data_IF_764263821996
#
_entry.id   IF_764263821996
#
_cell.length_a   1.000
_cell.length_b   1.000
_cell.length_c   1.000
_cell.angle_alpha   90.00
_cell.angle_beta   90.00
_cell.angle_gamma   90.00
#
_symmetry.space_group_name_H-M   'P 1'
#
loop_
_entity.id
_entity.type
_entity.pdbx_description
1 polymer ?
#
# COMPACT_ATOMS: atom_id res chain seq x y z
N UNK A 1 23.59 -75.31 -33.69
CA UNK A 1 22.67 -76.70 -33.05
C UNK A 1 21.42 -76.29 -32.55
N UNK A 2 20.30 -76.99 -32.78
CA UNK A 2 19.13 -77.62 -32.22
C UNK A 2 18.61 -76.40 -31.72
N UNK A 3 17.07 -76.15 -32.37
CA UNK A 3 15.89 -77.08 -32.53
C UNK A 3 14.66 -76.07 -31.66
N UNK A 4 14.10 -75.62 -32.25
CA UNK A 4 12.27 -76.10 -32.35
C UNK A 4 11.51 -76.21 -31.31
N UNK A 5 10.56 -75.33 -31.05
CA UNK A 5 9.23 -75.77 -31.50
C UNK A 5 8.25 -74.83 -30.84
N UNK A 6 7.32 -74.64 -32.39
CA UNK A 6 6.33 -74.22 -32.43
C UNK A 6 5.24 -74.81 -31.07
N UNK A 7 4.44 -74.35 -30.73
CA UNK A 7 2.50 -74.35 -30.78
C UNK A 7 1.79 -73.93 -30.52
N UNK A 8 1.03 -73.87 -31.45
CA UNK A 8 -0.27 -72.78 -31.60
C UNK A 8 -1.29 -73.21 -30.96
N UNK A 9 -2.31 -72.61 -30.51
CA UNK A 9 -3.82 -72.97 -30.28
C UNK A 9 -4.23 -71.52 -29.01
N UNK A 10 -5.45 -70.79 -29.36
CA UNK A 10 -6.70 -70.72 -29.98
C UNK A 10 -7.40 -69.38 -29.20
N UNK A 11 -7.99 -69.39 -30.54
CA UNK A 11 -9.17 -68.13 -30.23
C UNK A 11 -10.21 -68.37 -28.82
N UNK A 12 -10.09 -67.18 -28.43
CA UNK A 12 -11.75 -66.95 -27.59
C UNK A 12 -11.91 -65.28 -27.51
N UNK A 13 -12.86 -65.06 -28.70
CA UNK A 13 -13.42 -63.69 -28.91
C UNK A 13 -14.15 -63.02 -27.32
N UNK A 14 -13.73 -62.05 -26.74
CA UNK A 14 -14.56 -61.83 -25.53
C UNK A 14 -14.60 -60.22 -26.32
N UNK A 15 -16.20 -59.94 -26.27
CA UNK A 15 -16.56 -58.56 -26.19
C UNK A 15 -16.16 -58.04 -24.87
N UNK A 16 -15.31 -56.78 -24.55
CA UNK A 16 -15.59 -55.95 -23.77
C UNK A 16 -16.02 -54.57 -24.13
N UNK A 17 -17.63 -55.12 -23.70
CA UNK A 17 -18.30 -53.98 -24.02
C UNK A 17 -17.81 -52.47 -22.88
N UNK A 18 -16.72 -51.61 -23.42
CA UNK A 18 -16.44 -50.42 -22.26
C UNK A 18 -17.37 -49.37 -22.05
N UNK A 19 -18.38 -49.76 -20.69
CA UNK A 19 -18.87 -48.83 -19.80
C UNK A 19 -18.11 -47.42 -19.97
N UNK A 20 -18.58 -46.49 -21.09
CA UNK A 20 -17.69 -44.88 -21.01
C UNK A 20 -18.53 -44.79 -19.75
N UNK A 21 -18.15 -44.28 -18.12
CA UNK A 21 -18.43 -44.02 -17.53
C UNK A 21 -18.21 -42.46 -17.54
N UNK A 22 -19.07 -41.22 -18.05
CA UNK A 22 -19.29 -39.92 -18.09
C UNK A 22 -18.92 -39.22 -16.76
N UNK A 23 -17.58 -39.40 -16.31
CA UNK A 23 -17.54 -38.10 -15.18
C UNK A 23 -18.37 -37.19 -15.76
N UNK A 24 -19.38 -36.82 -14.76
CA UNK A 24 -20.02 -35.33 -15.28
C UNK A 24 -19.62 -34.80 -14.50
N UNK A 25 -18.55 -33.38 -14.75
CA UNK A 25 -18.43 -32.35 -13.92
C UNK A 25 -19.31 -31.93 -13.45
N UNK A 26 -19.63 -31.86 -11.94
CA UNK A 26 -20.11 -31.10 -11.03
C UNK A 26 -19.81 -29.80 -11.21
N UNK A 27 -20.48 -29.04 -11.99
CA UNK A 27 -20.61 -27.52 -11.30
C UNK A 27 -21.10 -27.37 -10.16
N UNK A 28 -19.84 -27.07 -9.52
CA UNK A 28 -20.14 -26.78 -8.07
C UNK A 28 -20.73 -25.24 -8.54
N UNK A 29 -22.44 -25.40 -8.29
CA UNK A 29 -23.05 -24.25 -7.83
C UNK A 29 -22.00 -23.40 -6.06
N UNK A 30 -21.78 -22.30 -6.74
CA UNK A 30 -21.40 -21.49 -5.59
C UNK A 30 -22.85 -20.92 -5.56
N UNK A 31 -23.28 -21.37 -4.16
CA UNK A 31 -24.18 -21.04 -3.63
C UNK A 31 -23.97 -19.80 -3.22
N UNK A 32 -25.09 -18.26 -3.87
CA UNK A 32 -24.24 -16.99 -3.57
C UNK A 32 -24.63 -16.90 -1.62
N UNK A 33 -23.08 -16.39 -1.23
CA UNK A 33 -22.71 -16.37 0.39
C UNK A 33 -24.68 -15.06 0.91
N UNK A 34 -24.87 -16.14 1.76
CA UNK A 34 -26.32 -15.45 2.31
C UNK A 34 -25.97 -13.86 2.99
N UNK A 35 -27.08 -13.16 2.90
CA UNK A 35 -27.07 -11.89 3.83
C UNK A 35 -26.78 -10.90 2.80
N UNK A 36 -27.26 -9.72 3.07
CA UNK A 36 -27.41 -8.03 1.67
C UNK A 36 -26.55 -8.09 1.79
N UNK A 37 -26.10 -8.08 0.32
CA UNK A 37 -24.80 -7.38 -1.03
C UNK A 37 -25.13 -5.99 -0.85
N UNK A 38 -24.00 -5.30 0.03
CA UNK A 38 -23.81 -3.48 -0.13
C UNK A 38 -22.72 -3.68 -1.78
N UNK A 39 -23.19 -2.80 -2.78
CA UNK A 39 -22.34 -2.60 -3.94
C UNK A 39 -21.43 -1.45 -3.50
N UNK A 40 -20.16 -0.90 -4.40
CA UNK A 40 -19.07 -0.41 -3.90
C UNK A 40 -19.42 0.89 -4.27
N UNK A 41 -20.91 0.94 -4.98
CA UNK A 41 -21.02 2.43 -4.99
C UNK A 41 -22.35 3.09 -4.38
N UNK A 42 -22.10 2.32 -3.27
CA UNK A 42 -23.31 2.69 -1.90
C UNK A 42 -22.75 4.11 -1.46
N UNK A 43 -23.14 4.94 -1.31
CA UNK A 43 -22.97 6.50 -1.17
C UNK A 43 -22.79 6.72 0.75
N UNK A 44 -22.96 5.29 1.38
CA UNK A 44 -21.97 5.27 2.70
C UNK A 44 -20.76 4.37 3.03
N UNK A 45 -20.18 4.24 1.80
CA UNK A 45 -18.65 3.95 1.59
C UNK A 45 -18.26 4.86 1.33
N UNK A 46 -17.27 5.55 2.35
CA UNK A 46 -16.13 6.29 2.00
C UNK A 46 -14.75 5.59 1.76
N UNK A 47 -13.87 6.21 0.57
CA UNK A 47 -12.73 5.62 -0.17
C UNK A 47 -11.69 7.02 0.79
N UNK A 48 -10.57 6.65 1.13
CA UNK A 48 -9.17 7.57 1.53
C UNK A 48 -7.75 7.18 0.69
N UNK A 49 -7.14 7.77 0.39
CA UNK A 49 -5.95 6.87 -0.97
C UNK A 49 -6.69 7.32 -2.74
N UNK A 50 -5.54 6.84 -3.46
CA UNK A 50 -5.93 6.88 -4.78
C UNK A 50 -6.71 5.83 -5.58
N UNK A 51 -7.94 6.52 -6.18
CA UNK A 51 -8.54 4.73 -6.10
C UNK A 51 -9.29 5.55 -7.41
N UNK A 52 -9.12 4.16 -8.10
CA UNK A 52 -9.75 4.00 -9.97
C UNK A 52 -11.06 3.89 -9.69
N UNK A 53 -12.01 4.54 -9.97
CA UNK A 53 -13.43 4.15 -10.09
C UNK A 53 -13.93 3.79 -11.95
N UNK A 54 -12.82 3.61 -12.62
CA UNK A 54 -13.28 3.03 -14.37
C UNK A 54 -14.06 2.34 -14.17
N UNK A 55 -14.32 0.95 -13.06
CA UNK A 55 -15.44 0.19 -13.25
C UNK A 55 -15.64 0.53 -11.30
N UNK A 56 -16.90 1.38 -11.76
CA UNK A 56 -17.61 1.53 -10.30
C UNK A 56 -18.19 0.41 -9.18
N UNK A 57 -18.22 -0.44 -10.36
CA UNK A 57 -18.82 -1.81 -9.44
C UNK A 57 -17.57 -3.08 -9.16
N UNK A 58 -16.20 -2.33 -9.46
CA UNK A 58 -15.09 -2.81 -8.75
C UNK A 58 -14.29 -1.86 -8.75
N UNK A 59 -13.66 -0.84 -7.55
CA UNK A 59 -12.95 0.28 -7.89
C UNK A 59 -11.53 -0.25 -7.74
N UNK A 60 -10.34 -0.06 -7.87
CA UNK A 60 -9.24 -0.74 -7.99
C UNK A 60 -7.99 0.49 -7.26
N UNK A 61 -7.05 -0.21 -6.50
CA UNK A 61 -5.96 0.65 -6.35
C UNK A 61 -4.83 -0.07 -6.28
N UNK A 62 -3.79 0.48 -5.86
CA UNK A 62 -2.37 0.00 -5.92
C UNK A 62 -1.24 0.83 -4.91
N UNK A 63 -1.71 1.81 -4.48
CA UNK A 63 -1.13 2.22 -3.49
C UNK A 63 -1.18 1.99 -1.81
N UNK A 64 -0.22 1.69 -0.85
CA UNK A 64 -0.50 1.37 0.11
C UNK A 64 -1.05 2.44 1.16
N UNK A 65 -2.10 2.10 2.03
CA UNK A 65 -2.78 3.15 2.95
C UNK A 65 -3.81 3.42 2.34
N UNK A 66 -4.35 2.83 0.93
CA UNK A 66 -5.71 3.18 0.84
C UNK A 66 -6.63 2.59 1.86
N UNK A 67 -7.34 3.04 2.15
CA UNK A 67 -8.92 3.02 2.84
C UNK A 67 -10.17 2.59 2.62
N UNK A 68 -11.05 2.07 2.75
CA UNK A 68 -12.32 1.43 2.49
C UNK A 68 -13.15 1.85 4.06
N UNK A 69 -14.03 2.64 4.22
CA UNK A 69 -14.57 2.71 5.40
C UNK A 69 -16.24 3.04 5.70
N UNK A 70 -17.17 2.61 6.27
CA UNK A 70 -18.34 2.22 6.57
C UNK A 70 -18.68 2.25 8.17
N UNK A 71 -19.89 2.82 8.10
CA UNK A 71 -20.71 2.15 9.38
C UNK A 71 -21.64 1.03 8.90
N UNK A 72 -22.22 0.26 9.63
CA UNK A 72 -23.38 -1.10 9.22
C UNK A 72 -24.08 -1.13 10.58
N UNK A 73 -25.12 -1.84 10.37
CA UNK A 73 -25.76 -2.23 11.23
C UNK A 73 -25.64 -4.13 11.39
N UNK A 74 -25.54 -4.82 12.25
CA UNK A 74 -26.05 -6.40 12.45
C UNK A 74 -24.53 -6.89 13.20
N UNK A 75 -24.40 -8.04 13.02
CA UNK A 75 -23.65 -8.94 14.02
C UNK A 75 -22.44 -9.50 13.15
N UNK A 76 -22.91 -9.35 12.00
CA UNK A 76 -21.71 -9.86 10.94
C UNK A 76 -21.15 -9.42 9.87
N UNK A 77 -20.08 -8.70 9.53
CA UNK A 77 -19.41 -8.64 7.90
C UNK A 77 -18.16 -9.13 7.53
N UNK A 78 -19.00 -9.32 6.37
CA UNK A 78 -17.98 -10.19 4.96
C UNK A 78 -17.55 -9.01 4.06
N UNK A 79 -16.16 -9.17 3.51
CA UNK A 79 -15.97 -8.26 2.45
C UNK A 79 -15.58 -8.82 1.17
N UNK A 80 -16.10 -8.22 0.05
CA UNK A 80 -15.80 -9.31 -0.90
C UNK A 80 -14.49 -8.18 -1.99
N UNK A 81 -14.03 -8.90 -2.54
CA UNK A 81 -12.86 -8.35 -3.56
C UNK A 81 -12.46 -9.38 -4.37
N UNK A 82 -11.61 -9.20 -5.05
CA UNK A 82 -11.25 -9.97 -6.30
C UNK A 82 -9.61 -10.39 -5.95
N UNK A 83 -10.41 -12.10 -6.19
CA UNK A 83 -8.91 -13.01 -5.50
C UNK A 83 -7.53 -12.67 -6.50
N UNK A 84 -6.77 -12.92 -5.24
CA UNK A 84 -5.42 -12.42 -4.98
C UNK A 84 -5.10 -11.02 -4.76
N UNK A 85 -6.36 -10.33 -3.82
CA UNK A 85 -5.98 -8.88 -3.56
C UNK A 85 -4.73 -8.50 -2.71
N UNK A 86 -4.41 -9.61 -2.12
CA UNK A 86 -3.05 -9.26 -1.12
C UNK A 86 -3.84 -9.27 0.69
N UNK A 87 -2.93 -8.42 0.98
CA UNK A 87 -3.09 -8.39 2.43
C UNK A 87 -3.82 -7.02 2.41
N UNK A 88 -4.97 -6.67 4.01
CA UNK A 88 -5.90 -5.92 4.41
C UNK A 88 -5.45 -6.05 5.92
N UNK A 89 -5.08 -4.31 6.73
CA UNK A 89 -5.52 -4.46 8.28
C UNK A 89 -6.87 -3.95 8.52
N UNK A 90 -7.61 -4.28 9.11
CA UNK A 90 -9.42 -4.30 9.46
C UNK A 90 -9.14 -4.26 10.72
N UNK A 91 -9.94 -2.82 11.31
CA UNK A 91 -10.58 -2.47 12.31
C UNK A 91 -11.79 -2.25 12.38
N UNK A 92 -12.61 -2.97 13.68
CA UNK A 92 -13.52 -2.96 14.00
C UNK A 92 -14.18 -2.18 15.10
N UNK A 93 -14.76 -1.31 14.88
CA UNK A 93 -15.26 -0.19 16.13
C UNK A 93 -13.61 0.50 16.24
N UNK A 94 -13.62 0.13 18.08
CA UNK A 94 -11.86 0.85 18.35
C UNK A 94 -11.32 -0.73 18.82
N UNK A 95 -11.68 -1.28 18.45
CA UNK A 95 -11.15 -3.02 18.88
C UNK A 95 -9.73 -3.03 18.49
N UNK A 96 -8.56 -3.81 18.74
CA UNK A 96 -7.72 -3.99 17.87
C UNK A 96 -7.63 -4.68 16.81
N UNK A 97 -6.49 -3.45 15.91
CA UNK A 97 -6.52 -3.81 14.29
C UNK A 97 -6.13 -5.44 13.91
N UNK A 98 -6.57 -6.11 13.08
CA UNK A 98 -6.03 -7.29 12.40
C UNK A 98 -5.74 -7.23 10.98
N UNK A 99 -5.07 -8.27 10.71
CA UNK A 99 -4.63 -8.82 8.92
C UNK A 99 -5.92 -9.81 8.56
N UNK A 100 -5.78 -9.39 6.97
CA UNK A 100 -6.91 -10.50 6.84
C UNK A 100 -6.29 -10.24 5.58
N UNK A 101 -6.47 -11.75 4.35
CA UNK A 101 -5.79 -11.80 3.18
C UNK A 101 -6.91 -12.72 2.29
N UNK A 102 -6.41 -12.12 0.99
CA UNK A 102 -7.12 -12.29 -0.28
C UNK A 102 -6.15 -12.71 -1.16
N UNK A 103 -5.08 -13.98 -0.65
CA UNK A 103 -4.21 -14.22 -1.34
C UNK A 103 -4.22 -15.83 -1.60
N UNK A 104 -5.91 -16.51 -2.08
CA UNK A 104 -5.97 -17.80 -3.05
C UNK A 104 -6.77 -17.20 -4.18
N UNK A 105 -6.67 -17.82 -5.27
CA UNK A 105 -6.93 -17.31 -6.44
C UNK A 105 -8.57 -17.99 -6.69
N UNK A 106 -8.98 -18.51 -5.38
CA UNK A 106 -10.37 -18.94 -5.43
C UNK A 106 -11.20 -18.32 -4.68
N UNK A 107 -10.59 -17.35 -3.64
CA UNK A 107 -11.25 -16.90 -2.37
C UNK A 107 -11.61 -15.33 -2.61
N UNK A 108 -12.88 -14.93 -2.80
CA UNK A 108 -13.12 -13.81 -2.96
C UNK A 108 -14.14 -13.08 -1.67
N UNK A 109 -14.46 -13.71 -1.22
CA UNK A 109 -15.25 -13.25 0.50
C UNK A 109 -14.35 -13.46 1.59
N UNK A 110 -13.77 -12.85 1.98
CA UNK A 110 -13.35 -13.04 3.81
C UNK A 110 -14.45 -12.33 4.72
N UNK A 111 -14.22 -12.97 6.31
CA UNK A 111 -15.44 -12.83 7.16
C UNK A 111 -14.24 -11.71 7.81
N UNK A 112 -14.52 -10.45 8.06
CA UNK A 112 -14.04 -8.85 8.43
C UNK A 112 -14.46 -9.14 10.40
N UNK A 113 -15.57 -9.71 10.54
CA UNK A 113 -16.76 -9.71 11.89
C UNK A 113 -17.42 -10.80 11.77
N UNK A 114 -17.58 -11.60 12.82
CA UNK A 114 -18.93 -12.63 13.09
C UNK A 114 -18.95 -12.08 15.00
N UNK A 115 -20.67 -12.57 15.40
CA UNK A 115 -20.59 -12.43 16.12
C UNK A 115 -20.66 -10.97 17.29
N UNK A 116 -20.82 -9.92 16.68
CA UNK A 116 -20.50 -9.11 17.15
C UNK A 116 -22.53 -8.61 18.37
N UNK A 117 -21.94 -7.67 19.25
CA UNK A 117 -23.41 -7.63 19.76
C UNK A 117 -24.67 -6.57 18.80
N UNK A 118 -25.99 -7.06 18.74
CA UNK A 118 -26.35 -6.70 18.09
C UNK A 118 -26.44 -4.64 18.32
N UNK A 119 -26.34 -4.50 16.94
CA UNK A 119 -26.21 -2.69 16.85
C UNK A 119 -25.64 -2.17 15.25
N UNK A 120 -24.63 -0.93 15.91
CA UNK A 120 -23.55 -0.69 14.90
C UNK A 120 -22.91 -0.25 15.07
N UNK A 121 -21.87 -0.76 14.16
CA UNK A 121 -20.42 -0.98 14.20
C UNK A 121 -19.80 -0.20 13.18
N UNK A 122 -18.57 0.18 12.98
CA UNK A 122 -17.81 0.55 12.26
C UNK A 122 -16.89 -0.38 11.71
N UNK A 123 -16.42 -0.02 10.21
CA UNK A 123 -15.66 -1.00 10.01
C UNK A 123 -14.18 0.18 9.04
N UNK A 124 -12.98 0.46 9.08
CA UNK A 124 -11.94 0.53 8.33
C UNK A 124 -11.23 -0.28 7.74
N UNK A 125 -11.58 -0.54 6.61
CA UNK A 125 -10.17 -1.67 5.38
C UNK A 125 -8.94 -0.76 5.39
N UNK A 126 -7.91 -1.88 5.72
CA UNK A 126 -6.87 -0.65 4.73
C UNK A 126 -5.74 -1.55 3.93
N UNK A 127 -5.29 -1.17 2.22
CA UNK A 127 -4.75 -1.48 1.75
C UNK A 127 -3.20 -1.67 2.45
N UNK A 128 -2.41 -2.86 2.54
CA UNK A 128 -1.25 -2.70 3.48
C UNK A 128 -0.12 -2.78 2.58
N UNK A 129 -0.37 -3.31 0.93
CA UNK A 129 0.70 -3.40 0.31
C UNK A 129 0.78 -2.63 -0.90
N UNK A 130 2.29 -1.98 -1.44
CA UNK A 130 2.38 -1.65 -2.67
C UNK A 130 2.03 -3.12 -4.00
N UNK A 131 0.61 -3.13 -4.31
CA UNK A 131 -0.52 -3.75 -4.99
C UNK A 131 -0.50 -3.64 -6.64
N UNK A 132 0.68 -2.74 -7.00
CA UNK A 132 0.88 -2.78 -8.18
C UNK A 132 0.52 -3.69 -9.34
N UNK A 133 1.44 -4.84 -8.69
CA UNK A 133 0.79 -6.44 -9.79
C UNK A 133 -0.06 -6.81 -9.45
N UNK A 134 -0.69 -6.68 -8.28
CA UNK A 134 -1.97 -7.40 -7.63
C UNK A 134 -3.15 -6.83 -8.38
N UNK A 135 -3.49 -5.56 -7.95
CA UNK A 135 -4.20 -4.36 -8.69
C UNK A 135 -5.76 -5.15 -7.98
N UNK A 136 -5.60 -4.92 -6.85
CA UNK A 136 -6.36 -5.02 -6.02
C UNK A 136 -8.15 -4.26 -6.15
N UNK A 137 -9.40 -5.22 -6.56
CA UNK A 137 -10.41 -4.14 -6.37
C UNK A 137 -11.78 -4.87 -5.73
N UNK A 138 -12.24 -3.44 -4.94
CA UNK A 138 -12.87 -3.61 -3.72
C UNK A 138 -14.13 -4.31 -4.79
N UNK A 139 -15.39 -5.44 -4.10
CA UNK A 139 -16.36 -5.68 -4.24
C UNK A 139 -17.85 -5.68 -3.80
N UNK A 140 -17.12 -5.06 -2.78
CA UNK A 140 -18.42 -4.76 -1.85
C UNK A 140 -18.65 -5.19 -0.53
N UNK A 141 -19.48 -5.26 0.04
CA UNK A 141 -19.64 -5.69 1.28
C UNK A 141 -20.83 -6.57 1.80
N UNK A 142 -20.65 -7.77 2.54
CA UNK A 142 -21.58 -8.70 2.53
C UNK A 142 -21.95 -8.60 4.14
N UNK A 143 -23.25 -8.31 4.64
CA UNK A 143 -23.79 -8.20 5.90
C UNK A 143 -24.34 -8.97 6.28
N UNK A 144 -25.38 -9.06 7.30
CA UNK A 144 -26.85 -9.84 7.54
C UNK A 144 -28.06 -9.62 6.67
N UNK A 145 -28.38 -10.55 6.66
CA UNK A 145 -30.25 -10.81 6.05
C UNK A 145 -30.44 -9.29 6.45
N UNK A 146 -31.09 -8.35 5.62
CA UNK A 146 -31.84 -7.31 6.07
C UNK A 146 -31.08 -6.51 6.60
N UNK A 147 -29.72 -6.62 7.05
CA UNK A 147 -29.23 -5.37 7.56
C UNK A 147 -28.57 -4.20 6.30
N UNK A 148 -28.35 -3.04 6.83
CA UNK A 148 -27.77 -1.85 6.20
C UNK A 148 -26.38 -1.16 6.49
N UNK A 149 -25.93 -0.37 5.60
CA UNK A 149 -25.09 0.62 5.92
C UNK A 149 -25.59 1.83 5.99
N UNK A 150 -24.77 2.11 7.48
CA UNK A 150 -25.64 3.45 7.90
C UNK A 150 -24.40 4.65 7.89
N UNK A 151 -24.97 6.11 8.12
CA UNK A 151 -23.77 6.99 7.88
C UNK A 151 -22.27 6.73 8.63
N UNK A 152 -21.36 7.06 7.84
CA UNK A 152 -20.43 6.85 8.64
C UNK A 152 -19.76 7.93 9.30
N UNK A 153 -19.03 8.14 10.27
CA UNK A 153 -18.25 8.81 11.03
C UNK A 153 -17.65 9.60 10.01
N UNK A 154 -17.52 11.20 10.44
CA UNK A 154 -17.00 12.08 9.15
C UNK A 154 -15.73 11.87 9.64
N UNK A 155 -14.85 12.18 8.32
CA UNK A 155 -13.40 11.58 7.86
C UNK A 155 -12.88 12.89 8.83
N UNK A 156 -11.58 12.72 9.00
CA UNK A 156 -10.68 14.25 9.80
C UNK A 156 -10.78 15.04 8.58
N UNK A 157 -10.81 16.02 9.29
CA UNK A 157 -10.28 17.34 8.83
C UNK A 157 -8.99 17.58 7.79
N UNK A 158 -7.66 17.07 8.83
CA UNK A 158 -6.78 17.20 8.73
C UNK A 158 -6.25 16.61 7.92
N UNK A 159 -5.32 16.80 6.31
CA UNK A 159 -4.48 16.54 5.07
C UNK A 159 -3.36 15.68 5.14
N UNK A 160 -3.19 15.10 5.06
CA UNK A 160 -1.71 14.48 5.10
C UNK A 160 -1.28 13.49 3.70
N UNK A 161 -0.11 13.76 2.51
CA UNK A 161 0.03 13.07 1.68
C UNK A 161 1.49 12.75 1.71
N UNK A 162 1.74 11.15 1.89
CA UNK A 162 3.53 10.78 2.10
C UNK A 162 3.73 10.38 0.66
N UNK A 163 5.08 10.93 0.47
CA UNK A 163 5.30 10.69 -0.90
C UNK A 163 6.65 9.28 -0.42
N UNK A 164 6.54 8.68 -1.32
CA UNK A 164 7.83 7.64 -0.36
C UNK A 164 8.50 6.61 -1.17
N UNK A 165 9.27 5.63 -0.81
CA UNK A 165 9.83 4.44 -1.11
C UNK A 165 9.74 3.21 -0.23
N UNK A 166 10.43 2.37 -0.23
CA UNK A 166 9.97 1.05 0.68
C UNK A 166 9.91 1.19 2.08
N UNK A 167 10.41 2.30 2.58
CA UNK A 167 10.10 2.75 3.99
C UNK A 167 9.20 3.50 4.55
N UNK A 168 8.52 3.94 3.36
CA UNK A 168 7.17 4.34 3.32
C UNK A 168 6.06 3.08 3.14
N UNK A 169 6.56 2.47 2.28
CA UNK A 169 5.40 1.26 2.05
C UNK A 169 5.06 0.11 3.56
N UNK A 170 6.59 0.15 3.64
CA UNK A 170 6.53 -0.72 5.11
C UNK A 170 6.96 -2.02 4.42
N UNK A 171 7.88 -1.96 3.46
CA UNK A 171 8.60 -3.41 2.90
C UNK A 171 9.30 -4.48 4.30
N UNK A 172 8.52 -5.54 4.69
CA UNK A 172 9.48 -6.21 4.82
C UNK A 172 8.82 -6.02 6.70
N UNK A 173 8.39 -5.15 7.48
CA UNK A 173 8.53 -4.52 8.41
C UNK A 173 7.86 -5.66 9.53
N UNK A 174 7.06 -6.21 9.53
CA UNK A 174 6.72 -7.60 10.10
C UNK A 174 7.62 -8.91 9.82
N UNK A 175 8.91 -8.93 9.25
CA UNK A 175 9.88 -9.71 9.08
C UNK A 175 10.65 -9.61 10.30
N UNK A 176 10.86 -10.96 10.88
CA UNK A 176 11.25 -11.72 12.63
C UNK A 176 12.91 -11.00 12.56
N UNK A 177 13.01 -10.64 11.23
CA UNK A 177 14.90 -10.16 11.11
C UNK A 177 15.59 -9.65 9.47
N UNK A 178 16.31 -8.77 9.98
CA UNK A 178 16.97 -8.40 8.61
C UNK A 178 17.33 -9.35 7.61
N UNK A 179 17.60 -10.54 7.63
CA UNK A 179 18.67 -11.61 7.28
C UNK A 179 17.12 -12.02 6.39
N UNK A 180 15.87 -12.33 7.04
CA UNK A 180 14.26 -12.59 6.01
C UNK A 180 14.76 -11.87 5.11
N UNK A 181 14.31 -12.74 3.65
CA UNK A 181 14.26 -11.92 2.62
C UNK A 181 12.45 -11.53 2.39
N UNK A 182 12.35 -10.37 1.58
CA UNK A 182 11.17 -9.89 0.93
C UNK A 182 10.18 -10.93 1.22
N UNK A 183 8.69 -10.79 1.51
CA UNK A 183 7.73 -11.49 1.10
C UNK A 183 6.31 -10.52 1.50
N UNK A 184 5.31 -10.70 0.79
CA UNK A 184 4.29 -10.00 0.36
C UNK A 184 3.71 -10.01 2.16
N UNK A 185 3.43 -10.94 2.58
CA UNK A 185 3.01 -11.12 4.23
C UNK A 185 3.48 -10.49 5.38
N UNK A 186 4.80 -10.01 4.93
CA UNK A 186 5.82 -9.39 5.79
C UNK A 186 5.83 -7.69 5.22
N UNK A 187 5.34 -7.32 4.26
CA UNK A 187 4.65 -6.03 4.06
C UNK A 187 3.46 -5.32 4.96
N UNK A 188 3.92 -4.57 5.83
CA UNK A 188 2.58 -3.78 6.18
C UNK A 188 2.78 -2.27 6.44
N UNK A 189 2.04 -1.16 5.59
CA UNK A 189 1.90 -0.10 5.64
C UNK A 189 1.43 0.63 7.08
N UNK A 190 0.50 -0.01 7.21
CA UNK A 190 -0.42 -0.32 9.11
C UNK A 190 0.70 0.70 9.94
N UNK A 191 1.63 -0.15 9.88
CA UNK A 191 2.97 -0.09 10.99
C UNK A 191 4.39 1.20 10.66
N UNK A 192 3.53 1.57 9.45
CA UNK A 192 4.82 2.58 9.21
C UNK A 192 4.90 3.86 9.46
N UNK A 193 5.68 4.68 9.68
CA UNK A 193 5.87 5.83 10.68
C UNK A 193 4.87 6.71 10.01
N UNK A 194 4.43 6.64 8.32
CA UNK A 194 3.59 7.63 7.81
C UNK A 194 2.29 7.27 8.44
N UNK A 195 1.86 5.96 8.78
CA UNK A 195 0.74 5.29 8.89
C UNK A 195 0.13 5.36 10.69
N UNK A 196 1.24 5.28 11.54
CA UNK A 196 1.11 6.28 12.64
C UNK A 196 1.13 7.27 13.01
N UNK A 197 1.77 7.79 12.28
CA UNK A 197 1.81 9.53 12.28
C UNK A 197 0.19 10.27 12.12
N UNK A 198 -0.52 9.87 11.25
CA UNK A 198 -1.45 10.17 10.24
C UNK A 198 -2.22 9.98 11.69
N UNK A 199 -2.55 8.39 12.04
CA UNK A 199 -3.01 8.35 13.24
C UNK A 199 -3.45 9.03 14.41
N UNK A 200 -2.34 9.21 14.97
CA UNK A 200 -1.86 9.97 16.10
C UNK A 200 -2.10 11.64 15.78
N UNK A 201 -2.16 11.85 14.63
CA UNK A 201 -2.67 13.30 14.28
C UNK A 201 -3.99 13.78 13.80
N UNK A 202 -4.64 12.71 14.07
CA UNK A 202 -6.16 12.50 13.52
C UNK A 202 -6.36 13.21 12.23
N UNK A 203 -5.14 12.77 10.85
CA UNK A 203 -5.57 13.25 10.10
C UNK A 203 -5.63 11.81 9.06
N UNK A 204 -6.22 12.74 7.90
CA UNK A 204 -6.79 11.41 6.53
C UNK A 204 -5.10 11.39 5.62
N UNK A 205 -4.45 10.31 5.38
CA UNK A 205 -3.55 10.16 4.95
C UNK A 205 -3.81 9.43 3.57
N UNK A 206 -3.09 10.12 2.15
CA UNK A 206 -3.15 9.84 1.08
C UNK A 206 -1.24 9.37 1.24
N UNK A 207 -1.59 7.88 0.53
CA UNK A 207 0.31 7.64 0.14
C UNK A 207 0.74 7.58 -1.34
N UNK A 208 1.74 8.02 -1.66
CA UNK A 208 2.51 8.01 -3.12
C UNK A 208 3.43 7.43 -3.14
N UNK A 209 4.10 5.99 -2.63
CA UNK A 209 5.21 5.44 -2.44
C UNK A 209 5.47 4.10 -3.18
N UNK A 210 6.76 3.88 -3.90
CA UNK A 210 6.82 2.06 -4.31
C UNK A 210 8.28 1.88 -4.13
N UNK A 211 8.71 0.50 -3.38
CA UNK A 211 9.82 -0.24 -3.27
C UNK A 211 10.96 0.05 -4.27
N UNK A 212 12.09 0.48 -4.07
CA UNK A 212 13.27 0.56 -4.83
C UNK A 212 13.20 2.14 -5.43
N UNK A 213 11.93 2.99 -5.56
CA UNK A 213 11.99 4.33 -6.08
C UNK A 213 13.05 5.43 -5.45
N UNK A 214 13.39 5.88 -6.67
CA UNK A 214 14.46 7.43 -6.09
C UNK A 214 13.69 8.31 -6.65
N UNK A 215 14.41 10.06 -6.40
CA UNK A 215 13.99 10.88 -6.69
C UNK A 215 14.53 11.49 -8.51
N UNK A 216 15.92 10.93 -8.68
CA UNK A 216 16.36 10.50 -10.21
C UNK A 216 16.81 9.27 -10.39
N UNK A 217 16.92 8.49 -9.30
CA UNK A 217 17.53 7.09 -9.85
C UNK A 217 16.85 6.51 -8.68
N UNK A 218 16.38 5.02 -9.65
CA UNK A 218 16.45 3.82 -9.07
C UNK A 218 17.36 3.38 -8.14
N UNK A 219 17.25 2.26 -7.17
CA UNK A 219 17.78 1.33 -6.52
C UNK A 219 18.40 0.48 -7.69
N UNK A 220 20.07 1.19 -7.35
CA UNK A 220 21.06 -0.16 -8.32
C UNK A 220 20.70 0.87 -10.30
N UNK A 221 20.16 1.87 -10.27
CA UNK A 221 19.84 2.54 -11.32
C UNK A 221 21.06 2.89 -12.04
N UNK A 222 21.35 3.74 -12.97
CA UNK A 222 22.52 4.36 -13.78
C UNK A 222 22.72 5.53 -13.17
N UNK A 223 23.70 6.23 -13.38
CA UNK A 223 24.33 7.48 -12.54
C UNK A 223 23.79 8.75 -13.40
N UNK A 224 23.16 8.73 -14.47
CA UNK A 224 22.28 9.18 -15.59
C UNK A 224 20.62 9.53 -14.81
N UNK A 225 20.59 8.44 -14.20
CA UNK A 225 18.86 8.56 -13.56
C UNK A 225 18.13 7.71 -13.96
N UNK A 226 17.34 7.42 -14.04
CA UNK A 226 15.85 6.83 -14.34
C UNK A 226 14.93 7.10 -14.99
N UNK A 227 13.95 7.67 -16.28
CA UNK A 227 13.43 7.68 -16.37
C UNK A 227 11.93 7.58 -15.75
N UNK A 228 11.67 6.50 -15.16
CA UNK A 228 10.36 5.96 -14.20
C UNK A 228 10.83 6.01 -12.71
N UNK A 229 11.20 7.17 -12.10
CA UNK A 229 11.17 7.56 -10.64
C UNK A 229 10.33 8.52 -10.23
N UNK A 230 10.12 8.46 -9.34
CA UNK A 230 9.01 9.22 -8.08
C UNK A 230 7.89 10.08 -8.91
N UNK A 231 8.93 11.42 -9.61
CA UNK A 231 8.70 12.58 -10.42
C UNK A 231 7.46 11.97 -11.70
N UNK A 232 8.32 11.50 -12.37
CA UNK A 232 7.92 11.06 -13.47
C UNK A 232 6.29 10.19 -13.45
N UNK A 233 5.88 9.09 -12.45
CA UNK A 233 5.25 8.34 -11.91
C UNK A 233 3.84 9.24 -11.19
N UNK A 234 4.50 10.32 -10.48
CA UNK A 234 3.36 10.99 -9.47
C UNK A 234 2.21 10.97 -9.60
N UNK A 235 1.89 11.32 -10.90
CA UNK A 235 0.39 11.67 -11.23
C UNK A 235 -0.70 10.13 -11.20
N UNK A 236 0.26 9.08 -11.42
CA UNK A 236 -1.08 8.29 -11.49
C UNK A 236 -1.35 7.73 -10.86
N UNK A 237 -3.24 7.34 -11.10
CA UNK A 237 -4.09 6.70 -9.76
C UNK A 237 -3.83 5.46 -9.84
N UNK A 238 -3.36 4.65 -10.58
CA UNK A 238 -2.70 3.34 -10.29
C UNK A 238 -1.46 3.58 -10.66
N UNK A 239 -0.51 2.69 -9.69
CA UNK A 239 0.94 2.81 -10.27
C UNK A 239 1.27 2.03 -11.24
N UNK A 240 2.26 2.25 -12.08
CA UNK A 240 2.53 1.48 -13.22
C UNK A 240 1.49 1.60 -14.48
N UNK A 241 -0.03 2.14 -13.96
CA UNK A 241 -0.48 2.62 -14.84
C UNK A 241 -0.60 4.04 -15.53
N UNK A 242 -0.17 4.40 -16.80
CA UNK A 242 -0.42 6.05 -17.25
C UNK A 242 -2.12 6.74 -18.02
N UNK A 243 -2.78 5.36 -18.39
CA UNK A 243 -3.95 5.44 -18.86
C UNK A 243 -4.78 5.84 -17.80
N UNK A 244 -4.48 7.02 -16.58
CA UNK A 244 -5.45 7.13 -15.58
C UNK A 244 -4.82 8.29 -15.02
N UNK A 245 -4.88 9.95 -15.07
CA UNK A 245 -4.35 10.41 -14.18
C UNK A 245 -4.84 11.19 -13.02
N UNK A 246 -4.15 11.05 -11.83
CA UNK A 246 -4.59 11.08 -10.50
C UNK A 246 -5.41 12.86 -10.61
N UNK A 247 -6.43 13.06 -10.47
CA UNK A 247 -6.89 14.36 -10.31
C UNK A 247 -6.48 15.06 -8.68
N UNK A 248 -5.25 16.02 -8.77
CA UNK A 248 -5.52 16.86 -7.64
C UNK A 248 -6.08 17.07 -6.82
N UNK A 249 -7.02 17.70 -7.88
CA UNK A 249 -8.18 18.64 -6.69
C UNK A 249 -9.06 17.42 -5.67
N UNK A 250 -9.33 16.52 -6.38
CA UNK A 250 -10.00 15.43 -5.43
C UNK A 250 -9.27 15.03 -4.00
N UNK A 251 -7.88 15.44 -3.81
CA UNK A 251 -7.20 16.12 -2.95
C UNK A 251 -6.22 16.84 -2.33
N UNK A 252 -6.57 18.02 -1.72
CA UNK A 252 -5.63 19.27 -1.33
C UNK A 252 -5.24 19.11 0.08
N UNK A 253 -3.93 18.02 0.39
CA UNK A 253 -3.44 17.88 1.31
C UNK A 253 -3.35 19.49 2.02
N UNK A 254 -3.06 19.60 3.53
CA UNK A 254 -2.28 20.73 4.49
C UNK A 254 -1.01 20.37 4.36
N UNK A 255 -0.66 19.13 4.12
CA UNK A 255 0.77 18.70 4.39
C UNK A 255 1.32 17.63 3.30
N UNK A 256 2.18 17.98 2.29
CA UNK A 256 3.28 17.02 2.24
C UNK A 256 4.36 16.73 2.34
N UNK A 257 4.40 15.37 2.84
CA UNK A 257 5.97 14.61 3.41
C UNK A 257 6.42 13.47 2.25
N UNK A 258 8.17 13.94 2.08
CA UNK A 258 8.60 13.69 1.05
C UNK A 258 9.65 13.02 1.58
N UNK A 259 9.66 11.65 1.29
CA UNK A 259 10.91 10.52 1.95
C UNK A 259 11.00 9.99 0.66
N UNK A 260 12.09 10.28 0.06
CA UNK A 260 12.85 10.01 -1.28
C UNK A 260 14.84 10.52 -1.06
N UNK A 261 15.64 10.02 -1.71
CA UNK A 261 16.61 9.72 -1.68
C UNK A 261 17.61 8.59 -1.27
N UNK A 262 17.05 7.99 -0.75
CA UNK A 262 17.81 6.79 0.06
C UNK A 262 17.93 6.11 -1.13
N UNK A 263 17.18 5.53 -2.06
CA UNK A 263 17.32 4.56 -3.54
C UNK A 263 18.54 5.44 -4.02
N UNK A 264 18.22 6.36 -4.15
CA UNK A 264 19.31 7.26 -5.16
C UNK A 264 20.72 7.31 -4.88
N UNK A 265 20.88 7.09 -3.21
CA UNK A 265 22.37 7.37 -2.98
C UNK A 265 22.67 6.11 -1.93
N UNK A 266 21.99 5.13 -1.74
CA UNK A 266 22.18 3.46 -1.24
C UNK A 266 23.57 3.14 -1.70
N UNK A 267 23.87 3.10 -3.24
CA UNK A 267 24.36 2.21 -4.10
C UNK A 267 25.72 3.31 -4.70
N UNK A 268 26.72 2.96 -4.77
CA UNK A 268 27.92 3.99 -5.93
C UNK A 268 27.03 4.18 -6.78
N UNK A 269 27.97 5.19 -7.62
CA UNK A 269 27.65 6.00 -8.62
C UNK A 269 26.64 7.20 -8.96
N UNK A 270 25.65 7.74 -7.70
CA UNK A 270 25.11 8.82 -7.31
C UNK A 270 25.93 9.74 -8.45
N UNK A 271 25.00 11.17 -8.71
CA UNK A 271 25.23 12.24 -9.03
C UNK A 271 24.45 13.36 -8.04
N UNK A 272 25.12 14.05 -7.16
CA UNK A 272 25.11 15.25 -6.54
C UNK A 272 24.26 16.52 -7.21
N UNK A 273 24.42 16.77 -8.56
CA UNK A 273 23.89 17.94 -9.14
C UNK A 273 22.37 16.87 -9.71
N UNK A 274 22.59 15.92 -9.45
CA UNK A 274 21.41 15.52 -10.49
C UNK A 274 20.27 15.21 -9.49
N UNK A 275 20.87 14.85 -8.34
CA UNK A 275 19.71 14.63 -7.29
C UNK A 275 19.12 15.99 -6.76
N UNK A 276 19.62 17.11 -6.75
CA UNK A 276 19.33 18.50 -5.88
C UNK A 276 18.43 19.24 -7.16
N UNK A 277 19.06 18.80 -8.66
CA UNK A 277 18.41 19.24 -9.43
C UNK A 277 16.72 18.85 -9.36
N UNK A 278 16.91 16.83 -9.48
CA UNK A 278 15.44 16.74 -9.31
C UNK A 278 14.86 17.14 -8.29
N UNK A 279 15.07 17.24 -6.96
CA UNK A 279 14.38 17.52 -6.08
C UNK A 279 13.95 18.92 -5.99
N UNK A 280 14.96 20.28 -6.27
CA UNK A 280 14.40 21.34 -6.98
C UNK A 280 12.89 21.60 -7.87
N UNK A 281 12.75 20.64 -8.98
CA UNK A 281 12.10 20.19 -9.88
C UNK A 281 10.65 19.59 -9.27
N UNK A 282 10.90 18.82 -8.52
CA UNK A 282 9.65 18.11 -7.66
C UNK A 282 9.27 18.93 -7.04
N UNK A 283 9.77 19.59 -6.10
CA UNK A 283 9.07 20.62 -5.21
C UNK A 283 8.51 22.05 -6.10
N UNK A 284 8.92 22.29 -7.12
CA UNK A 284 8.28 23.40 -7.87
C UNK A 284 6.58 22.96 -8.42
N UNK A 285 7.32 21.15 -9.07
CA UNK A 285 5.78 20.73 -9.37
C UNK A 285 4.81 20.35 -8.19
N UNK A 286 5.05 19.95 -7.16
CA UNK A 286 4.23 19.94 -5.66
C UNK A 286 3.67 21.29 -5.25
N UNK A 287 4.51 21.90 -5.67
CA UNK A 287 3.66 23.14 -5.25
C UNK A 287 2.80 23.75 -6.05
N UNK A 288 3.09 23.69 -7.20
CA UNK A 288 2.40 23.96 -8.16
C UNK A 288 0.51 22.91 -8.27
N UNK A 289 0.56 21.82 -7.88
CA UNK A 289 -0.04 20.77 -7.74
C UNK A 289 -1.27 21.73 -6.47
N UNK A 290 -0.29 21.61 -5.30
CA UNK A 290 -0.95 21.71 -3.84
C UNK A 290 -0.46 23.56 -3.50
N UNK A 291 -0.79 24.46 -3.65
CA UNK A 291 -0.47 25.89 -3.67
C UNK A 291 -0.59 26.36 -1.92
N UNK A 292 -1.04 25.56 -1.33
CA UNK A 292 -1.12 26.04 0.51
C UNK A 292 -0.59 24.98 1.15
N UNK A 293 -0.27 23.78 0.74
CA UNK A 293 0.49 22.76 1.52
C UNK A 293 1.64 23.34 1.75
N UNK A 294 2.29 22.48 2.81
CA UNK A 294 3.72 22.94 3.65
C UNK A 294 4.24 21.73 3.48
N UNK A 295 5.51 21.65 2.36
CA UNK A 295 6.19 20.73 2.14
C UNK A 295 7.41 20.31 2.74
N UNK A 296 7.23 19.35 3.56
CA UNK A 296 8.39 18.55 3.91
C UNK A 296 9.19 17.41 3.55
N UNK A 297 11.43 17.86 3.11
CA UNK A 297 11.69 16.94 2.96
C UNK A 297 11.89 16.44 4.16
N UNK A 298 12.01 14.98 3.54
CA UNK A 298 12.60 13.87 4.87
C UNK A 298 13.66 13.35 4.78
N UNK A 299 14.99 12.77 5.50
CA UNK A 299 15.87 12.19 4.85
C UNK A 299 15.39 10.92 5.63
N UNK A 300 15.37 9.44 4.96
CA UNK A 300 15.20 8.46 5.61
C UNK A 300 15.93 7.89 6.53
N UNK A 301 15.74 6.97 7.29
CA UNK A 301 16.98 5.97 8.61
C UNK A 301 17.22 5.02 7.82
N UNK A 302 17.34 4.56 6.69
CA UNK A 302 18.82 3.86 5.82
C UNK A 302 19.90 3.61 6.02
N UNK A 303 19.94 5.30 5.22
CA UNK A 303 21.49 5.83 5.03
C UNK A 303 22.44 6.03 6.32
N UNK A 304 23.60 5.67 6.03
CA UNK A 304 24.58 6.61 6.41
C UNK A 304 26.10 7.24 6.10
N UNK A 305 27.01 7.81 6.83
CA UNK A 305 27.88 7.96 6.43
C UNK A 305 28.22 9.46 5.49
N UNK A 306 28.71 9.08 4.58
CA UNK A 306 28.72 10.48 3.55
C UNK A 306 27.44 10.30 2.30
N UNK A 307 26.92 8.85 1.85
CA UNK A 307 25.42 9.17 1.50
C UNK A 307 24.41 10.13 2.10
N UNK A 308 24.31 9.64 3.49
CA UNK A 308 23.35 10.16 4.41
C UNK A 308 23.39 12.00 4.40
N UNK A 309 24.82 12.10 4.90
CA UNK A 309 25.49 13.59 4.92
C UNK A 309 24.80 14.53 3.16
N UNK A 310 25.18 13.95 2.26
CA UNK A 310 24.87 14.06 1.16
C UNK A 310 23.16 14.65 0.73
N UNK A 311 21.99 13.84 1.45
CA UNK A 311 21.02 13.52 0.95
C UNK A 311 20.83 15.08 2.41
N UNK A 312 21.07 14.72 3.22
CA UNK A 312 20.63 16.35 4.36
C UNK A 312 21.38 17.32 3.70
N UNK A 313 22.15 17.27 3.51
CA UNK A 313 22.64 18.84 3.12
C UNK A 313 22.27 19.03 1.83
N UNK A 314 21.71 17.97 0.58
CA UNK A 314 21.12 18.01 -0.29
C UNK A 314 19.41 19.08 0.34
N UNK A 315 18.74 18.57 1.23
CA UNK A 315 17.46 18.61 1.40
C UNK A 315 17.58 20.48 2.10
N UNK A 316 18.52 20.98 2.77
CA UNK A 316 18.63 21.66 3.37
C UNK A 316 18.83 22.60 2.33
N UNK A 317 19.95 22.97 1.24
CA UNK A 317 20.43 23.44 0.26
C UNK A 317 18.88 24.23 -0.55
N UNK A 318 18.07 22.82 -0.90
CA UNK A 318 16.55 22.74 -1.44
C UNK A 318 15.33 23.33 -0.78
N UNK A 319 15.53 23.55 0.63
CA UNK A 319 14.54 24.52 0.89
C UNK A 319 15.16 25.78 1.15
N UNK A 320 16.37 25.88 1.59
CA UNK A 320 16.58 27.11 1.66
C UNK A 320 16.64 28.07 0.49
N UNK A 321 16.57 26.81 -0.85
CA UNK A 321 16.76 28.03 -2.28
C UNK A 321 14.92 28.58 -2.27
N UNK A 322 14.39 27.02 -1.80
CA UNK A 322 12.30 27.51 -2.19
C UNK A 322 12.60 28.62 -1.18
N UNK A 323 12.84 28.66 -0.15
CA UNK A 323 12.11 29.94 0.71
C UNK A 323 12.82 31.18 0.70
N UNK A 324 14.73 31.69 -0.01
CA UNK A 324 14.81 32.58 -0.68
C UNK A 324 14.07 33.13 -1.97
N UNK A 325 13.95 32.06 -2.46
CA UNK A 325 12.86 32.23 -4.16
C UNK A 325 11.04 32.74 -3.57
N UNK A 326 10.84 32.61 -2.38
CA UNK A 326 9.50 33.23 -1.61
C UNK A 326 8.67 31.78 -1.47
N UNK A 327 8.73 30.75 -1.53
CA UNK A 327 8.02 30.13 -1.06
C UNK A 327 8.36 29.85 0.55
N UNK A 328 8.01 29.51 1.65
CA UNK A 328 8.38 30.28 2.91
C UNK A 328 7.57 28.61 3.30
N UNK A 329 6.96 27.60 2.66
CA UNK A 329 6.21 26.91 3.36
C UNK A 329 6.89 25.70 2.87
N UNK A 330 8.22 25.33 2.94
CA UNK A 330 9.10 24.87 2.32
C UNK A 330 10.36 24.22 3.68
N UNK A 331 10.41 23.18 3.94
CA UNK A 331 10.65 22.57 5.44
C UNK A 331 11.77 21.42 4.97
N UNK A 332 12.35 20.82 5.98
CA UNK A 332 13.06 19.87 5.66
C UNK A 332 12.89 19.06 7.96
N UNK A 333 13.06 17.67 7.52
CA UNK A 333 12.68 17.09 9.29
C UNK A 333 14.20 15.47 8.69
N UNK A 334 14.83 15.37 9.70
CA UNK A 334 16.16 14.00 9.52
C UNK A 334 15.51 12.89 10.12
N UNK A 335 15.18 11.87 10.08
CA UNK A 335 15.23 10.59 10.90
C UNK A 335 16.60 10.47 11.29
N UNK A 336 16.65 9.95 12.42
CA UNK A 336 17.86 9.05 13.19
C UNK A 336 17.87 8.14 12.50
N UNK A 337 19.09 7.79 11.93
CA UNK A 337 19.45 6.54 10.95
C UNK A 337 19.50 5.20 11.77
N UNK A 338 18.69 4.14 11.32
CA UNK A 338 18.74 3.06 12.29
C UNK A 338 20.21 2.47 12.18
N UNK A 339 20.46 1.72 13.42
CA UNK A 339 21.67 1.11 14.44
C UNK A 339 21.42 -0.44 14.49
N UNK A 340 20.35 -0.89 14.37
CA UNK A 340 20.20 -2.41 14.77
C UNK A 340 19.47 -2.30 15.94
N UNK A 341 18.95 -1.37 17.23
CA UNK A 341 19.21 -1.49 18.46
C UNK A 341 17.26 -1.97 18.53
N UNK A 342 16.45 -1.72 17.54
CA UNK A 342 15.20 -2.21 17.53
C UNK A 342 14.87 -3.43 16.19
N UNK A 343 15.78 -3.72 15.80
CA UNK A 343 16.53 -4.73 14.84
C UNK A 343 15.97 -4.64 13.64
N UNK A 344 16.15 -5.30 12.71
CA UNK A 344 15.67 -4.87 11.06
C UNK A 344 14.17 -5.54 10.50
N UNK A 345 13.54 -5.12 9.92
CA UNK A 345 13.13 -6.08 8.78
C UNK A 345 13.33 -6.80 7.61
N UNK A 346 12.75 -6.99 6.55
CA UNK A 346 13.08 -7.64 5.62
C UNK A 346 14.42 -7.25 4.88
N UNK A 347 15.69 -8.08 4.52
CA UNK A 347 16.35 -7.31 3.40
C UNK A 347 17.09 -6.08 4.46
N UNK A 348 16.68 -5.94 5.78
CA UNK A 348 17.62 -4.74 6.76
C UNK A 348 16.59 -3.47 6.14
N UNK A 349 15.87 -3.44 5.83
CA UNK A 349 14.57 -2.33 6.41
C UNK A 349 14.04 -2.09 7.67
N UNK A 350 13.86 -0.49 7.87
CA UNK A 350 13.36 -0.74 9.30
C UNK A 350 12.06 -1.44 9.74
N UNK A 351 12.18 -1.85 11.14
CA UNK A 351 11.73 -3.15 11.78
C UNK A 351 10.38 -2.08 12.06
N UNK A 352 9.24 -2.69 12.83
CA UNK A 352 7.96 -2.50 13.66
C UNK A 352 8.74 -0.97 14.47
N UNK A 353 9.90 -1.19 15.24
CA UNK A 353 9.93 -0.46 16.26
C UNK A 353 10.87 0.40 15.90
N UNK A 354 11.90 0.29 14.58
CA UNK A 354 12.25 1.36 13.72
C UNK A 354 11.01 2.47 13.24
N UNK A 355 9.96 1.91 12.61
CA UNK A 355 8.94 2.63 12.16
C UNK A 355 8.00 3.48 13.38
N UNK A 356 8.23 2.29 14.56
CA UNK A 356 7.40 3.10 15.27
C UNK A 356 8.75 4.94 15.99
N UNK A 357 10.08 4.40 16.11
CA UNK A 357 10.84 5.40 16.81
C UNK A 357 10.68 6.72 15.66
N UNK A 358 10.06 6.25 14.32
CA UNK A 358 10.44 7.58 13.02
C UNK A 358 9.41 8.40 13.65
N UNK A 359 8.05 7.51 13.96
CA UNK A 359 6.64 8.01 14.37
C UNK A 359 7.28 8.94 15.04
N UNK A 360 7.86 8.78 16.48
CA UNK A 360 7.99 9.15 17.69
C UNK A 360 8.41 10.62 17.45
N UNK A 361 9.87 10.65 16.06
CA UNK A 361 10.39 11.57 16.13
C UNK A 361 9.62 12.33 15.15
N UNK A 362 8.76 12.11 14.26
CA UNK A 362 8.12 13.42 13.41
C UNK A 362 6.76 13.73 13.78
N UNK A 363 6.11 13.08 14.52
CA UNK A 363 5.02 13.62 15.27
C UNK A 363 4.95 14.73 15.93
N UNK A 364 5.74 15.43 16.78
CA UNK A 364 6.06 16.19 17.54
C UNK A 364 6.38 17.59 16.79
N UNK A 365 7.33 17.32 15.91
CA UNK A 365 7.77 18.11 14.92
C UNK A 365 6.51 18.93 13.79
N UNK A 366 6.05 17.41 13.53
CA UNK A 366 4.67 18.32 12.52
C UNK A 366 3.54 18.95 13.36
N UNK A 367 3.08 18.47 14.81
CA UNK A 367 2.45 19.26 15.88
C UNK A 367 3.10 20.52 15.91
N UNK A 368 4.23 21.07 16.11
CA UNK A 368 4.50 22.40 15.87
C UNK A 368 4.39 22.85 14.99
N UNK A 369 4.65 22.22 13.47
CA UNK A 369 4.76 22.73 12.31
C UNK A 369 3.48 23.06 11.81
N UNK A 370 2.29 22.53 12.05
CA UNK A 370 1.07 22.51 11.70
C UNK A 370 0.13 23.05 12.89
N UNK A 371 0.77 23.66 14.00
CA UNK A 371 0.11 24.09 15.01
C UNK A 371 -1.25 23.10 15.44
N UNK A 372 -1.35 21.97 15.26
CA UNK A 372 -2.31 20.48 15.49
C UNK A 372 -1.93 19.99 16.64
N UNK A 373 -2.83 20.37 17.62
CA UNK A 373 -3.03 19.31 19.36
C UNK A 373 -3.00 18.21 18.96
#
# INVERSE_FOLDING_TARGET
>A
MKTQQLRCKAWLFGLLMSCFVGQGMSAQTTVPPTGTWVKPTDPQIQYVGRVSFKNPEAPCFTYPGVQIRAAFEGTSLRMVAKPNSGYFMVQIDEAQPFKVAFNSPKDSVVSLATALPKGTHTVRVMNVLEAYERRPEFKGFLLDEGCQLVTPPALPTRKIEFIGNSITCGYGVEAASGKVRFSEDTENHYYTYAAIAARELNAQHYVTARSGIGIYRNYNGPKEGNPNCMPALYLQTLFGDSTEVWDCQRYQPDLVCVNLGTNDCSTKGYDPVRLKAAYVRFGQRLRALYPNAKIVWLSGCMLNGEPMKLVERTLDEVAAEANAAGDKEVYRFNFSPQNGDLGYGADGHPSMGQQRRMADELIPYLRQLMGWQ
#
